data_IF_783869719358
#
_entry.id   IF_783869719358
#
_cell.length_a   1.000
_cell.length_b   1.000
_cell.length_c   1.000
_cell.angle_alpha   90.00
_cell.angle_beta   90.00
_cell.angle_gamma   90.00
#
_symmetry.space_group_name_H-M   'P 1'
#
loop_
_entity.id
_entity.type
_entity.pdbx_description
1 polymer ?
#
# COMPACT_ATOMS: atom_id res chain seq x y z
N UNK A 1 21.91 19.90 -34.66
CA UNK A 1 20.83 20.16 -33.77
C UNK A 1 21.41 19.55 -32.32
N UNK A 2 21.45 20.00 -31.54
CA UNK A 2 22.27 19.52 -30.22
C UNK A 2 20.50 19.22 -29.78
N UNK A 3 20.52 18.39 -28.94
CA UNK A 3 19.42 18.18 -28.22
C UNK A 3 20.37 17.38 -26.51
N UNK A 4 19.97 18.78 -25.86
CA UNK A 4 20.40 18.41 -24.10
C UNK A 4 19.98 17.42 -23.22
N UNK A 5 21.17 16.13 -22.83
CA UNK A 5 20.43 15.59 -21.62
C UNK A 5 21.18 15.76 -20.33
N UNK A 6 20.45 17.20 -19.35
CA UNK A 6 20.64 17.43 -18.35
C UNK A 6 21.24 15.96 -17.29
N UNK A 7 22.67 16.80 -16.87
CA UNK A 7 23.24 15.78 -16.32
C UNK A 7 22.77 16.86 -14.37
N UNK A 8 22.29 15.41 -13.62
CA UNK A 8 21.46 16.07 -12.29
C UNK A 8 22.88 15.63 -11.78
N UNK A 9 22.85 16.96 -10.95
CA UNK A 9 23.89 17.95 -10.28
C UNK A 9 23.98 16.77 -9.02
N UNK A 10 24.89 15.76 -8.63
CA UNK A 10 25.39 14.85 -7.79
C UNK A 10 26.54 15.57 -7.06
N UNK A 11 26.49 16.53 -6.26
CA UNK A 11 27.14 17.05 -5.38
C UNK A 11 28.01 16.33 -4.28
N UNK A 12 28.81 16.34 -4.84
CA UNK A 12 30.16 15.67 -3.87
C UNK A 12 31.61 15.95 -4.52
N UNK A 13 32.55 16.08 -3.81
CA UNK A 13 33.65 16.20 -3.91
C UNK A 13 34.62 15.15 -5.25
N UNK A 14 34.58 15.50 -6.29
CA UNK A 14 35.21 14.83 -8.02
C UNK A 14 36.17 13.50 -6.78
N UNK A 15 35.49 12.22 -7.48
CA UNK A 15 36.49 11.44 -7.21
C UNK A 15 37.90 11.60 -7.23
N UNK A 16 38.95 11.05 -6.81
CA UNK A 16 40.16 11.30 -7.38
C UNK A 16 41.02 10.68 -8.17
N UNK A 17 39.96 9.37 -8.68
CA UNK A 17 39.70 8.73 -9.99
C UNK A 17 38.90 8.84 -10.60
N UNK A 18 38.75 8.57 -12.00
CA UNK A 18 37.76 8.53 -12.91
C UNK A 18 37.00 7.14 -12.44
N UNK A 19 35.52 6.57 -12.23
CA UNK A 19 35.22 5.34 -12.39
C UNK A 19 35.46 4.54 -13.51
N UNK A 20 35.97 4.94 -14.59
CA UNK A 20 36.35 3.95 -15.64
C UNK A 20 37.94 2.99 -15.59
N UNK A 21 38.46 3.61 -15.04
CA UNK A 21 39.24 3.01 -14.37
C UNK A 21 39.31 1.42 -13.00
N UNK A 22 38.26 1.68 -12.82
CA UNK A 22 37.66 0.66 -11.83
C UNK A 22 37.31 -0.23 -12.57
N UNK A 23 36.37 -0.33 -13.61
CA UNK A 23 35.92 -0.60 -14.53
C UNK A 23 37.07 -1.59 -15.22
N UNK A 24 38.03 -0.84 -15.62
CA UNK A 24 39.34 -1.75 -16.24
C UNK A 24 40.03 -2.62 -15.57
N UNK A 25 40.36 -1.97 -14.71
CA UNK A 25 41.18 -3.05 -13.51
C UNK A 25 40.55 -4.56 -13.55
N UNK A 26 38.72 -3.99 -12.94
CA UNK A 26 37.90 -5.20 -12.56
C UNK A 26 37.74 -6.58 -14.08
N UNK A 27 37.85 -5.50 -14.95
CA UNK A 27 38.02 -6.25 -16.52
C UNK A 27 38.96 -7.28 -16.41
N UNK A 28 40.63 -6.42 -16.58
CA UNK A 28 41.84 -7.51 -16.79
C UNK A 28 41.54 -8.25 -15.40
N UNK A 29 41.29 -8.44 -14.34
CA UNK A 29 41.40 -9.44 -13.68
C UNK A 29 40.53 -10.67 -14.05
N UNK A 30 39.50 -10.00 -13.94
CA UNK A 30 38.41 -11.50 -14.79
C UNK A 30 38.56 -11.81 -15.97
N UNK A 31 39.72 -11.09 -17.13
CA UNK A 31 39.73 -11.95 -18.05
C UNK A 31 41.10 -12.72 -18.25
N UNK A 32 41.91 -12.35 -16.90
CA UNK A 32 43.04 -12.88 -16.38
C UNK A 32 43.22 -13.92 -15.84
N UNK A 33 41.62 -14.43 -15.67
CA UNK A 33 40.61 -15.85 -15.20
C UNK A 33 41.08 -15.82 -13.41
N UNK A 34 41.07 -14.42 -13.13
CA UNK A 34 41.03 -14.05 -11.19
C UNK A 34 39.68 -14.18 -10.57
N UNK A 35 38.94 -15.89 -10.09
CA UNK A 35 37.93 -15.59 -9.42
C UNK A 35 36.92 -14.72 -8.92
N UNK A 36 35.72 -14.31 -9.60
CA UNK A 36 34.97 -12.86 -9.16
C UNK A 36 34.99 -12.65 -7.40
N UNK A 37 34.87 -14.06 -6.51
CA UNK A 37 34.96 -13.73 -5.63
C UNK A 37 36.47 -13.30 -4.92
N UNK A 38 37.43 -12.87 -5.37
CA UNK A 38 38.70 -11.97 -5.35
C UNK A 38 38.74 -11.09 -5.73
N UNK A 39 37.95 -10.52 -6.38
CA UNK A 39 37.81 -9.16 -7.26
C UNK A 39 37.12 -8.33 -6.15
N UNK A 40 37.99 -7.58 -5.41
CA UNK A 40 37.20 -6.89 -3.63
C UNK A 40 37.82 -5.38 -3.95
N UNK A 41 37.45 -4.71 -3.28
CA UNK A 41 37.51 -3.10 -2.96
C UNK A 41 39.22 -3.36 -2.60
N UNK A 42 39.45 -3.94 -1.93
CA UNK A 42 40.97 -3.95 -1.37
C UNK A 42 42.22 -4.43 -2.17
N UNK A 43 41.72 -5.41 -3.49
CA UNK A 43 42.78 -5.71 -4.35
C UNK A 43 42.22 -4.00 -5.29
N UNK A 44 41.29 -3.80 -5.89
CA UNK A 44 41.17 -2.51 -6.71
C UNK A 44 41.93 -1.38 -6.27
N UNK A 45 41.99 -1.31 -5.25
CA UNK A 45 42.30 0.22 -4.10
C UNK A 45 44.01 0.35 -4.25
N UNK A 46 44.48 -1.08 -4.17
CA UNK A 46 45.80 -1.42 -4.14
C UNK A 46 46.11 -0.97 -5.57
N UNK A 47 45.82 -1.49 -6.62
CA UNK A 47 46.10 -1.07 -7.62
C UNK A 47 46.41 0.13 -8.65
N UNK A 48 44.88 0.64 -7.80
CA UNK A 48 44.90 2.24 -8.18
C UNK A 48 45.65 2.85 -7.69
N UNK A 49 46.30 2.81 -6.35
CA UNK A 49 47.28 3.69 -5.54
C UNK A 49 48.88 2.95 -5.98
N UNK A 50 49.48 1.92 -6.75
CA UNK A 50 50.31 1.48 -7.19
C UNK A 50 50.71 1.62 -8.49
N UNK A 51 49.37 1.33 -8.94
CA UNK A 51 49.92 1.70 -10.30
C UNK A 51 49.34 2.99 -11.03
N UNK A 52 48.11 2.81 -10.72
CA UNK A 52 47.87 4.66 -11.35
C UNK A 52 47.76 5.84 -10.62
N UNK A 53 48.77 5.47 -9.18
CA UNK A 53 49.54 6.77 -8.94
C UNK A 53 48.19 7.60 -7.87
N UNK A 54 46.74 7.17 -7.67
CA UNK A 54 45.68 7.91 -6.96
C UNK A 54 46.37 7.56 -5.17
N UNK A 55 46.09 8.75 -4.76
CA UNK A 55 46.18 8.99 -3.49
C UNK A 55 45.33 8.12 -2.65
N UNK A 56 45.94 7.25 -1.49
CA UNK A 56 45.83 5.94 -1.02
C UNK A 56 44.64 6.29 0.15
N UNK A 57 44.47 7.82 0.20
CA UNK A 57 42.62 8.06 1.24
C UNK A 57 41.80 7.52 0.75
N UNK A 58 41.63 6.55 -0.24
CA UNK A 58 40.10 6.30 -0.79
C UNK A 58 39.69 5.53 0.28
N UNK A 59 38.18 5.80 0.47
CA UNK A 59 37.33 5.09 1.58
C UNK A 59 36.88 4.13 0.43
N UNK A 60 37.39 2.71 1.44
CA UNK A 60 37.20 1.08 1.13
C UNK A 60 35.62 1.01 0.63
N UNK A 61 34.98 1.80 1.55
CA UNK A 61 33.28 1.75 1.18
C UNK A 61 32.64 1.95 -0.01
N UNK A 62 33.14 3.23 0.05
CA UNK A 62 32.93 3.86 -1.66
C UNK A 62 33.21 2.92 -3.22
N UNK A 63 34.27 2.86 -2.57
CA UNK A 63 35.14 2.07 -4.09
C UNK A 63 34.35 0.34 -3.65
N UNK A 64 34.16 -0.18 -2.66
CA UNK A 64 33.32 -1.55 -2.69
C UNK A 64 32.08 -1.64 -3.56
N UNK A 65 31.19 -0.85 -3.58
CA UNK A 65 29.87 -0.51 -4.30
C UNK A 65 30.38 -0.11 -5.93
N UNK A 66 31.58 0.55 -6.05
CA UNK A 66 32.24 0.39 -7.40
C UNK A 66 32.60 -0.64 -7.97
N UNK A 67 33.05 -1.12 -7.63
CA UNK A 67 33.73 -2.87 -8.18
C UNK A 67 32.80 -3.64 -7.57
N UNK A 68 31.79 -3.92 -7.15
CA UNK A 68 30.30 -4.53 -7.08
C UNK A 68 29.71 -4.40 -8.88
N UNK A 69 29.02 -3.34 -8.68
CA UNK A 69 28.44 -2.77 -10.36
C UNK A 69 28.97 -2.99 -11.17
N UNK A 70 30.38 -3.23 -10.89
CA UNK A 70 31.16 -3.21 -12.57
C UNK A 70 31.68 -4.51 -12.74
N UNK A 71 31.74 -5.28 -11.55
CA UNK A 71 31.00 -7.29 -11.49
C UNK A 71 29.99 -7.57 -11.84
N UNK A 72 29.22 -6.66 -11.27
CA UNK A 72 28.07 -7.44 -11.88
C UNK A 72 27.35 -7.23 -13.57
N UNK A 73 28.06 -5.93 -13.84
CA UNK A 73 27.64 -5.31 -14.97
C UNK A 73 28.42 -6.36 -16.16
N UNK A 74 29.70 -6.68 -15.78
CA UNK A 74 31.00 -7.70 -16.62
C UNK A 74 30.12 -9.30 -16.37
N UNK A 75 29.92 -9.56 -15.57
CA UNK A 75 29.13 -10.94 -15.36
C UNK A 75 27.88 -11.05 -16.61
N UNK A 76 26.81 -9.67 -16.08
CA UNK A 76 25.87 -9.50 -16.97
C UNK A 76 26.10 -9.65 -18.64
N UNK A 77 27.01 -8.99 -19.12
CA UNK A 77 27.70 -8.81 -20.29
C UNK A 77 28.03 -10.03 -20.60
N UNK A 78 28.58 -10.71 -20.39
CA UNK A 78 29.65 -12.23 -20.25
C UNK A 78 28.48 -13.23 -20.34
N UNK A 79 27.64 -13.36 -19.48
CA UNK A 79 26.31 -14.09 -19.50
C UNK A 79 25.37 -14.28 -20.95
N UNK A 80 25.23 -13.02 -21.08
CA UNK A 80 24.63 -12.64 -22.02
C UNK A 80 25.67 -12.70 -23.58
N UNK A 81 27.02 -12.55 -23.78
CA UNK A 81 27.81 -13.28 -24.54
C UNK A 81 27.96 -14.64 -24.86
N UNK A 82 27.83 -15.14 -23.77
CA UNK A 82 27.66 -16.69 -23.58
C UNK A 82 26.50 -17.22 -23.90
N UNK A 83 25.59 -17.04 -24.16
CA UNK A 83 23.94 -16.98 -23.98
C UNK A 83 23.96 -16.66 -25.90
N UNK A 84 24.60 -15.71 -26.55
CA UNK A 84 24.38 -15.59 -27.87
C UNK A 84 25.50 -16.67 -28.71
N UNK A 85 26.41 -17.24 -28.20
CA UNK A 85 27.30 -18.19 -28.57
C UNK A 85 26.69 -19.31 -28.36
N UNK A 86 25.30 -19.83 -27.89
CA UNK A 86 24.68 -20.96 -28.27
C UNK A 86 23.91 -21.05 -29.39
N UNK A 87 24.28 -22.71 -29.92
CA UNK A 87 23.82 -23.21 -31.14
C UNK A 87 21.98 -22.63 -31.18
N UNK A 88 21.88 -22.10 -32.34
CA UNK A 88 20.12 -22.03 -32.11
C UNK A 88 18.98 -22.40 -32.22
N UNK A 89 19.40 -24.16 -31.90
CA UNK A 89 18.70 -25.05 -31.55
C UNK A 89 18.71 -25.37 -29.75
N UNK A 90 19.48 -24.82 -29.65
CA UNK A 90 19.04 -24.63 -28.00
C UNK A 90 18.85 -23.47 -27.27
N UNK A 91 18.91 -22.57 -27.95
CA UNK A 91 17.98 -21.31 -27.75
C UNK A 91 16.94 -21.46 -28.11
N UNK A 92 15.96 -22.25 -28.90
CA UNK A 92 15.06 -21.92 -29.50
C UNK A 92 14.13 -23.00 -28.66
N UNK A 93 14.81 -24.25 -27.69
CA UNK A 93 14.81 -25.64 -27.11
C UNK A 93 14.14 -24.57 -25.78
N UNK A 94 15.17 -23.91 -25.22
CA UNK A 94 15.23 -23.12 -23.99
C UNK A 94 13.89 -22.17 -24.39
N UNK A 95 13.55 -21.36 -24.94
CA UNK A 95 12.49 -20.41 -25.87
C UNK A 95 10.89 -21.15 -25.53
N UNK A 96 11.13 -22.23 -26.27
CA UNK A 96 10.09 -23.06 -26.10
C UNK A 96 9.87 -23.56 -24.80
N UNK A 97 10.35 -24.08 -24.05
CA UNK A 97 10.23 -24.69 -22.73
C UNK A 97 9.47 -23.43 -21.77
N UNK A 98 10.49 -22.19 -21.75
CA UNK A 98 9.99 -20.82 -21.08
C UNK A 98 8.56 -20.15 -21.57
N UNK A 99 8.63 -20.53 -22.94
CA UNK A 99 7.21 -19.95 -23.31
C UNK A 99 5.72 -21.23 -22.45
N UNK A 100 6.14 -22.48 -22.47
CA UNK A 100 5.26 -23.43 -21.87
C UNK A 100 5.08 -23.35 -20.20
N UNK A 101 6.20 -23.17 -19.64
CA UNK A 101 6.28 -22.58 -18.30
C UNK A 101 5.15 -21.28 -17.85
N UNK A 102 5.92 -20.29 -18.84
CA UNK A 102 4.84 -19.28 -18.52
C UNK A 102 3.55 -19.69 -18.42
N UNK A 103 3.24 -20.63 -19.91
CA UNK A 103 1.71 -20.28 -20.15
C UNK A 103 1.05 -21.45 -18.86
N UNK A 104 1.79 -22.21 -18.42
CA UNK A 104 1.65 -22.97 -17.17
C UNK A 104 1.14 -22.28 -15.96
N UNK A 105 2.39 -21.03 -16.34
CA UNK A 105 2.01 -20.39 -14.27
C UNK A 105 0.76 -19.52 -14.88
N UNK A 106 0.86 -18.31 -16.15
CA UNK A 106 -0.71 -18.07 -16.35
C UNK A 106 -2.01 -18.76 -16.08
N UNK A 107 -2.10 -20.08 -16.10
CA UNK A 107 -3.35 -21.20 -16.07
C UNK A 107 -3.56 -21.02 -14.18
N UNK A 108 -2.48 -21.52 -13.75
CA UNK A 108 -2.53 -22.03 -12.40
C UNK A 108 -2.75 -20.01 -11.37
N UNK A 109 -2.39 -19.01 -12.07
CA UNK A 109 -2.32 -18.01 -11.25
C UNK A 109 -3.89 -17.55 -11.75
N UNK A 110 -4.51 -17.95 -12.77
CA UNK A 110 -6.06 -17.52 -13.30
C UNK A 110 -6.68 -18.23 -11.98
N UNK A 111 -6.49 -19.82 -11.68
CA UNK A 111 -7.18 -20.38 -11.45
C UNK A 111 -7.31 -20.09 -9.69
N UNK A 112 -6.11 -19.46 -9.26
CA UNK A 112 -5.94 -19.22 -8.06
C UNK A 112 -6.48 -17.97 -7.60
N UNK A 113 -6.37 -17.24 -8.63
CA UNK A 113 -7.38 -15.88 -9.00
C UNK A 113 -9.44 -15.73 -8.91
N UNK A 114 -9.48 -17.12 -9.68
CA UNK A 114 -10.92 -17.31 -9.75
C UNK A 114 -10.97 -17.85 -8.11
N UNK A 115 -10.04 -18.63 -7.65
CA UNK A 115 -10.77 -18.88 -6.64
C UNK A 115 -11.01 -17.63 -5.29
N UNK A 116 -9.69 -16.99 -5.45
CA UNK A 116 -9.62 -15.76 -4.28
C UNK A 116 -10.79 -15.19 -4.67
N UNK A 117 -11.31 -14.67 -6.21
CA UNK A 117 -12.37 -13.83 -6.02
C UNK A 117 -13.95 -14.74 -5.65
N UNK A 118 -14.13 -16.06 -5.96
CA UNK A 118 -14.93 -16.68 -5.16
C UNK A 118 -15.14 -16.56 -3.84
N UNK A 119 -13.84 -16.78 -2.74
CA UNK A 119 -14.18 -16.96 -1.41
C UNK A 119 -14.30 -15.29 -0.96
N UNK A 120 -13.75 -14.24 -1.76
CA UNK A 120 -14.07 -12.97 -1.60
C UNK A 120 -15.74 -12.56 -1.80
N UNK A 121 -16.58 -12.94 -2.61
CA UNK A 121 -17.77 -12.95 -2.82
C UNK A 121 -18.87 -13.20 -2.26
N UNK A 122 -18.44 -15.07 -1.56
CA UNK A 122 -19.11 -15.58 -0.56
C UNK A 122 -18.45 -14.73 0.46
N UNK A 123 -17.69 -14.34 1.08
CA UNK A 123 -17.95 -13.39 2.24
C UNK A 123 -18.67 -11.61 2.70
N UNK A 124 -18.41 -11.24 1.34
CA UNK A 124 -19.59 -10.40 0.82
C UNK A 124 -21.17 -10.56 1.06
N UNK A 125 -21.42 -11.48 0.05
CA UNK A 125 -22.30 -12.55 0.57
C UNK A 125 -23.06 -12.70 1.96
N UNK A 126 -22.44 -13.20 2.95
CA UNK A 126 -22.59 -12.97 4.17
C UNK A 126 -22.51 -12.06 4.94
N UNK A 127 -21.85 -11.21 4.85
CA UNK A 127 -21.58 -9.59 5.35
C UNK A 127 -22.82 -8.85 4.66
N UNK A 128 -23.71 -8.96 3.20
CA UNK A 128 -25.25 -8.40 2.94
C UNK A 128 -26.04 -9.32 4.02
N UNK A 129 -25.90 -10.29 4.15
CA UNK A 129 -27.26 -11.39 4.85
C UNK A 129 -27.04 -10.90 6.18
N UNK A 130 -25.97 -10.75 7.18
CA UNK A 130 -26.06 -10.11 8.68
C UNK A 130 -25.96 -8.48 8.25
N UNK A 131 -26.18 -7.88 7.42
CA UNK A 131 -26.37 -6.45 7.77
C UNK A 131 -28.21 -6.51 7.37
N UNK A 132 -28.68 -6.95 6.47
CA UNK A 132 -30.02 -7.25 6.50
C UNK A 132 -30.99 -7.55 7.62
N UNK A 133 -30.26 -8.81 8.34
CA UNK A 133 -30.71 -9.36 9.63
C UNK A 133 -30.17 -8.14 10.65
N UNK A 134 -29.48 -7.49 10.94
CA UNK A 134 -29.43 -6.23 11.92
C UNK A 134 -30.64 -5.35 10.79
N UNK A 135 -30.48 -4.98 10.47
CA UNK A 135 -31.44 -3.23 10.05
C UNK A 135 -33.32 -4.07 10.16
N UNK A 136 -33.71 -5.44 9.82
CA UNK A 136 -34.42 -5.70 10.51
C UNK A 136 -34.86 -6.00 12.12
N UNK A 137 -33.22 -6.05 12.76
CA UNK A 137 -33.63 -5.95 14.45
C UNK A 137 -33.69 -5.04 14.67
N UNK A 138 -33.20 -3.88 14.42
CA UNK A 138 -32.67 -2.69 14.18
C UNK A 138 -34.20 -2.00 14.09
N UNK A 139 -35.30 -2.25 13.20
CA UNK A 139 -36.76 -1.78 13.15
C UNK A 139 -37.48 -2.37 14.22
N UNK A 140 -37.64 -3.77 14.11
CA UNK A 140 -38.19 -4.19 15.47
C UNK A 140 -37.66 -3.41 16.39
N UNK A 141 -36.71 -2.88 17.08
CA UNK A 141 -36.52 -2.45 18.45
C UNK A 141 -36.53 -0.84 18.24
N UNK A 142 -36.23 -0.12 17.45
CA UNK A 142 -37.01 0.54 17.14
C UNK A 142 -38.79 0.97 17.10
N UNK A 143 -39.15 0.10 16.70
CA UNK A 143 -40.90 0.07 16.61
C UNK A 143 -41.58 -0.11 18.24
N UNK A 144 -40.85 -1.55 19.02
CA UNK A 144 -40.98 -1.77 20.37
C UNK A 144 -40.79 -0.33 21.08
N UNK A 145 -39.10 0.40 20.60
CA UNK A 145 -38.92 1.36 21.60
C UNK A 145 -40.54 2.71 21.45
N UNK A 146 -41.02 3.10 20.32
CA UNK A 146 -41.53 3.86 20.01
C UNK A 146 -42.76 3.67 20.70
N UNK A 147 -43.55 2.29 20.52
CA UNK A 147 -44.29 1.42 21.55
C UNK A 147 -44.52 1.74 23.05
N UNK A 148 -43.37 1.76 23.45
CA UNK A 148 -43.00 1.36 25.04
C UNK A 148 -42.83 3.55 25.28
N UNK A 149 -42.80 4.39 24.79
CA UNK A 149 -42.84 5.55 24.61
C UNK A 149 -43.90 6.04 25.05
N UNK A 150 -45.07 5.67 23.67
CA UNK A 150 -46.30 5.81 23.82
C UNK A 150 -47.59 5.63 24.57
N UNK A 151 -46.92 4.23 25.40
CA UNK A 151 -46.95 3.66 27.25
C UNK A 151 -47.05 4.69 27.80
N UNK A 152 -45.84 4.93 27.87
CA UNK A 152 -44.98 6.16 29.28
C UNK A 152 -45.56 7.06 29.33
N UNK A 153 -46.10 7.84 28.22
CA UNK A 153 -46.62 8.93 27.87
C UNK A 153 -48.08 9.18 28.34
N UNK A 154 -48.80 7.97 27.59
CA UNK A 154 -50.32 7.84 28.39
C UNK A 154 -50.38 7.76 29.79
N UNK A 155 -49.53 6.74 30.46
CA UNK A 155 -49.42 6.32 31.76
C UNK A 155 -49.01 7.75 32.58
N UNK A 156 -48.10 8.58 32.27
CA UNK A 156 -48.17 9.92 32.57
C UNK A 156 -49.54 10.68 32.69
N UNK A 157 -49.89 10.84 31.57
CA UNK A 157 -51.39 11.45 31.49
C UNK A 157 -52.18 10.96 32.09
N UNK A 158 -52.23 10.19 32.20
CA UNK A 158 -53.39 9.38 32.98
C UNK A 158 -53.01 9.77 34.89
N UNK A 159 -51.88 9.57 35.17
CA UNK A 159 -51.60 10.22 36.65
C UNK A 159 -51.72 11.68 36.68
N UNK A 160 -51.65 12.31 35.54
CA UNK A 160 -51.69 14.28 35.66
C UNK A 160 -53.01 14.52 35.39
N UNK A 161 -53.83 13.97 34.75
CA UNK A 161 -55.41 13.66 34.76
C UNK A 161 -55.93 14.03 36.20
N UNK A 162 -55.85 13.21 37.39
CA UNK A 162 -56.02 13.30 38.63
C UNK A 162 -55.74 14.09 39.21
N UNK A 163 -55.92 15.10 39.36
CA UNK A 163 -55.86 16.30 40.56
C UNK A 163 -56.89 17.10 40.56
N UNK A 164 -58.39 16.82 40.31
CA UNK A 164 -59.50 18.17 40.43
C UNK A 164 -60.66 17.14 41.32
N UNK A 165 -60.53 16.65 42.14
CA UNK A 165 -61.83 16.12 42.64
C UNK A 165 -62.08 15.76 43.82
N UNK A 166 -61.03 16.34 44.58
CA UNK A 166 -60.77 16.48 46.47
C UNK A 166 -59.64 17.75 47.01
N UNK A 167 -60.89 18.56 46.70
CA UNK A 167 -60.23 20.15 47.33
C UNK A 167 -61.02 20.98 46.58
N UNK A 168 -62.29 21.77 47.52
CA UNK A 168 -63.07 22.90 47.28
C UNK A 168 -64.23 23.09 47.36
N UNK A 169 -65.06 22.42 48.32
CA UNK A 169 -66.24 22.82 48.70
C UNK A 169 -66.25 23.64 49.82
N UNK A 170 -65.52 24.70 49.44
CA UNK A 170 -65.42 25.91 50.81
C UNK A 170 -65.71 27.14 49.98
N UNK A 171 -67.27 28.14 50.36
CA UNK A 171 -67.67 29.14 49.81
C UNK A 171 -66.56 30.07 49.68
N UNK A 172 -66.84 31.03 48.64
CA UNK A 172 -67.33 32.49 49.10
C UNK A 172 -68.02 32.90 47.61
N UNK A 173 -69.31 33.58 47.91
CA UNK A 173 -69.89 34.50 47.09
C UNK A 173 -69.11 35.78 46.43
N UNK A 174 -69.28 35.39 45.70
CA UNK A 174 -69.13 37.54 44.94
C UNK A 174 -70.27 37.32 43.62
N UNK A 175 -71.36 37.92 43.78
CA UNK A 175 -72.39 38.85 42.84
C UNK A 175 -72.04 38.56 41.36
N UNK A 176 -73.08 38.70 40.28
CA UNK A 176 -73.33 39.13 39.21
C UNK A 176 -73.05 40.49 38.60
N UNK A 177 -72.22 41.03 37.97
CA UNK A 177 -73.01 41.63 37.12
C UNK A 177 -72.41 41.38 35.52
N UNK A 178 -73.16 42.13 34.29
CA UNK A 178 -73.36 41.57 33.01
C UNK A 178 -72.16 42.32 31.92
N UNK A 179 -72.07 41.73 31.28
CA UNK A 179 -71.40 42.07 29.98
C UNK A 179 -71.90 43.63 29.43
N UNK A 180 -70.47 43.64 29.15
CA UNK A 180 -69.79 45.09 28.14
C UNK A 180 -69.28 44.27 27.01
N UNK A 181 -69.50 43.93 25.56
CA UNK A 181 -69.19 44.10 24.31
C UNK A 181 -68.23 45.38 24.17
N UNK A 182 -66.86 45.46 24.15
CA UNK A 182 -66.03 46.12 22.89
C UNK A 182 -65.16 45.35 22.50
N UNK A 183 -65.06 45.25 21.18
CA UNK A 183 -64.16 45.08 20.24
C UNK A 183 -63.12 46.66 19.96
N UNK A 184 -61.86 46.33 19.26
CA UNK A 184 -61.01 46.39 18.84
C UNK A 184 -59.79 46.69 18.62
N UNK A 185 -59.04 45.97 17.47
CA UNK A 185 -57.84 46.20 17.28
C UNK A 185 -56.34 46.02 18.12
#
# INVERSE_FOLDING_TARGET
MTKNTAQGKQGGRPLSYPPELVYAIVERHLEGGMPIAKVDAGLVKQELCEIYGVKGTIRLESLQRLVENAVAELRQSQDRALLDTLPETVTASIDHFMAGARDAFAIMVAEQYAKSQADANMQCEELRSDKRSAQCHIAELETEKARLQKDIHQRLRIKFRDPVTRGNAAAVEFRDQPRHDVNRH
#
